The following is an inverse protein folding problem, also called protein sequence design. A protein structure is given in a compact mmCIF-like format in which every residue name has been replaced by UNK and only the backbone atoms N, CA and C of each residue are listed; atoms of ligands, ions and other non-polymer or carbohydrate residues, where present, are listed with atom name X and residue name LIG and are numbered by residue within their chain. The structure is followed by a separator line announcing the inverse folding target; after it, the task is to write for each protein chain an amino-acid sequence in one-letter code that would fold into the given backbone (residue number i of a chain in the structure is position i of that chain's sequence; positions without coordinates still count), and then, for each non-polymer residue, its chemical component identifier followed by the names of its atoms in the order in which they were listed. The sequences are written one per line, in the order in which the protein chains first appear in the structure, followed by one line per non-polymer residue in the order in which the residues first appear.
data_IF_058932816976
#
_entry.id   IF_058932816976
#
_cell.length_a   1.000
_cell.length_b   1.000
_cell.length_c   1.000
_cell.angle_alpha   90.00
_cell.angle_beta   90.00
_cell.angle_gamma   90.00
#
_symmetry.space_group_name_H-M   'P 1'
#
loop_
_entity.id
_entity.type
_entity.pdbx_description
1 polymer ?
#
# COMPACT_ATOMS: atom_id res chain seq x y z
N UNK A 1 12.97 6.38 10.68
CA UNK A 1 13.31 4.79 10.16
C UNK A 1 14.45 5.09 9.38
N UNK A 2 14.42 5.66 7.34
CA UNK A 2 15.46 5.73 6.84
C UNK A 2 16.62 6.47 7.69
N UNK A 3 16.44 7.72 8.37
CA UNK A 3 17.78 8.34 9.33
C UNK A 3 18.72 7.08 10.00
N UNK A 4 17.88 6.36 10.84
CA UNK A 4 18.51 5.58 11.72
C UNK A 4 19.27 4.04 10.58
N UNK A 5 18.76 3.83 9.79
CA UNK A 5 19.66 3.17 8.48
C UNK A 5 20.88 3.61 8.17
N UNK A 6 20.76 5.01 7.65
CA UNK A 6 22.26 5.81 6.97
C UNK A 6 23.11 5.90 8.51
N UNK A 7 22.61 6.37 10.03
CA UNK A 7 23.35 6.03 10.86
C UNK A 7 23.65 4.90 11.46
N UNK A 8 23.49 3.77 10.76
CA UNK A 8 23.86 2.55 11.24
C UNK A 8 25.10 2.13 10.49
N UNK A 9 24.34 2.69 9.03
CA UNK A 9 25.02 1.65 7.77
C UNK A 9 26.56 2.89 7.18
N UNK A 10 26.37 4.20 7.98
CA UNK A 10 27.52 5.00 7.47
C UNK A 10 27.37 5.59 5.77
N UNK A 11 28.28 6.20 5.53
CA UNK A 11 28.27 6.51 4.34
C UNK A 11 28.74 6.01 3.22
N UNK A 12 29.29 4.99 3.36
CA UNK A 12 30.30 3.90 2.75
C UNK A 12 29.11 3.38 1.18
N UNK A 13 29.61 3.21 -0.22
CA UNK A 13 29.06 2.81 -1.13
C UNK A 13 28.45 1.34 -1.14
N UNK A 14 26.88 1.27 -1.46
CA UNK A 14 26.39 -0.01 -1.43
C UNK A 14 24.89 -0.07 -1.27
N UNK A 15 23.83 -0.56 -0.74
CA UNK A 15 23.08 -1.12 -0.64
C UNK A 15 22.35 -0.53 0.61
N UNK A 16 21.18 0.54 0.67
CA UNK A 16 20.80 1.25 1.45
C UNK A 16 20.32 0.50 3.03
N UNK A 17 19.80 -0.93 2.93
CA UNK A 17 19.29 -2.09 3.78
C UNK A 17 20.10 -3.28 3.63
N UNK A 18 21.06 -2.77 4.65
CA UNK A 18 22.23 -4.01 4.59
C UNK A 18 21.71 -5.30 6.04
N UNK A 19 22.38 -6.30 5.90
CA UNK A 19 21.58 -7.04 7.03
C UNK A 19 22.20 -7.12 7.86
N UNK A 20 22.08 -7.43 9.37
CA UNK A 20 22.73 -7.04 10.52
C UNK A 20 23.14 -8.22 11.20
N UNK A 21 24.41 -9.01 11.50
CA UNK A 21 24.69 -10.46 11.73
C UNK A 21 24.35 -10.71 13.25
N UNK A 22 24.27 -11.42 14.04
CA UNK A 22 23.98 -11.72 15.61
C UNK A 22 24.87 -11.45 16.41
N UNK A 23 25.94 -10.31 15.87
CA UNK A 23 26.91 -9.87 16.73
C UNK A 23 27.07 -8.05 16.72
N UNK A 24 26.18 -7.70 15.72
CA UNK A 24 25.62 -6.63 15.56
C UNK A 24 26.03 -5.80 14.46
N UNK A 25 26.70 -6.03 13.92
CA UNK A 25 27.67 -5.99 12.35
C UNK A 25 26.71 -5.91 11.07
N UNK A 26 26.99 -4.87 10.85
CA UNK A 26 26.35 -4.23 9.43
C UNK A 26 26.87 -4.92 8.22
N UNK A 27 26.57 -5.70 7.25
CA UNK A 27 27.16 -6.12 6.11
C UNK A 27 27.11 -5.36 5.47
N UNK A 28 27.82 -3.93 4.80
CA UNK A 28 27.51 -3.33 3.62
C UNK A 28 28.07 -3.59 2.11
N UNK A 29 28.32 -4.67 2.65
CA UNK A 29 29.08 -5.59 1.29
C UNK A 29 27.75 -5.95 0.60
N UNK A 30 26.47 -5.97 0.69
CA UNK A 30 25.70 -7.17 0.41
C UNK A 30 24.49 -6.36 0.85
N UNK A 31 22.75 -6.58 0.04
CA UNK A 31 22.10 -6.14 0.27
C UNK A 31 20.98 -7.32 0.97
N UNK A 32 19.71 -6.79 1.73
CA UNK A 32 18.58 -7.36 2.12
C UNK A 32 18.20 -8.65 0.96
N UNK A 33 18.21 -10.02 1.35
CA UNK A 33 17.47 -11.05 0.71
C UNK A 33 16.09 -10.51 0.45
N UNK A 34 15.18 -10.74 -0.82
CA UNK A 34 13.99 -10.89 -0.43
C UNK A 34 12.96 -11.74 0.51
N UNK A 35 13.73 -12.62 0.91
CA UNK A 35 13.23 -12.92 1.57
C UNK A 35 13.74 -12.87 3.11
N UNK A 36 14.27 -11.96 3.25
CA UNK A 36 14.68 -11.40 5.07
C UNK A 36 13.87 -9.91 4.90
N UNK A 37 13.59 -9.67 3.55
CA UNK A 37 12.63 -8.58 3.73
C UNK A 37 11.00 -9.38 3.95
N UNK A 38 10.84 -10.27 3.34
CA UNK A 38 9.57 -10.90 2.93
C UNK A 38 9.15 -11.49 4.59
N UNK A 39 10.02 -11.47 5.60
CA UNK A 39 10.35 -12.00 7.17
C UNK A 39 10.20 -10.66 7.86
N UNK A 40 10.95 -9.85 7.79
CA UNK A 40 11.07 -8.58 8.53
C UNK A 40 9.61 -7.80 8.12
N UNK A 41 8.92 -7.93 6.89
CA UNK A 41 7.49 -7.35 7.05
C UNK A 41 6.45 -8.37 7.68
N UNK A 42 6.46 -9.88 7.88
CA UNK A 42 5.85 -10.63 8.69
C UNK A 42 5.79 -10.49 10.31
N UNK A 43 6.85 -10.14 10.92
CA UNK A 43 7.28 -9.34 12.11
C UNK A 43 6.68 -8.26 12.60
N UNK A 44 6.88 -7.22 11.72
CA UNK A 44 5.90 -6.18 11.69
C UNK A 44 4.40 -6.35 12.02
N UNK A 45 3.34 -7.29 10.75
CA UNK A 45 2.32 -7.42 10.52
C UNK A 45 1.60 -8.01 11.99
N UNK A 46 2.68 -8.99 12.21
CA UNK A 46 2.48 -9.94 14.06
C UNK A 46 2.25 -8.75 15.23
N UNK A 47 3.29 -7.62 14.84
CA UNK A 47 3.60 -6.89 16.16
C UNK A 47 2.41 -5.59 15.69
N UNK A 48 1.90 -5.29 14.84
CA UNK A 48 0.55 -4.44 14.62
C UNK A 48 -0.36 -5.05 14.65
N UNK A 49 -0.44 -6.70 15.02
CA UNK A 49 -1.62 -7.71 15.02
C UNK A 49 -2.64 -7.10 13.70
N UNK A 50 -2.29 -6.56 12.82
CA UNK A 50 -3.12 -7.29 11.28
C UNK A 50 -3.32 -7.56 10.10
N UNK A 51 -2.41 -9.33 10.84
CA UNK A 51 -2.80 -10.50 9.90
C UNK A 51 -1.66 -10.83 9.52
N UNK A 52 -2.04 -11.80 8.43
CA UNK A 52 -0.75 -11.82 7.42
C UNK A 52 -1.09 -10.88 6.25
N UNK A 53 0.58 -10.13 5.97
CA UNK A 53 0.61 -8.98 5.49
C UNK A 53 1.77 -9.97 4.45
N UNK A 54 1.27 -9.81 3.25
CA UNK A 54 2.29 -10.63 2.06
C UNK A 54 3.67 -9.76 1.51
N UNK A 55 3.92 -9.49 0.69
CA UNK A 55 4.92 -8.65 0.06
C UNK A 55 4.51 -7.93 -1.34
N UNK A 56 3.52 -8.24 -1.46
CA UNK A 56 2.84 -7.60 -2.41
C UNK A 56 1.82 -6.04 -2.03
N UNK A 57 2.90 -5.21 -1.02
CA UNK A 57 2.20 -4.69 -0.66
C UNK A 57 1.84 -3.64 -1.91
N UNK A 58 2.83 -2.98 -2.98
CA UNK A 58 2.71 -3.10 -3.87
C UNK A 58 1.35 -2.62 -4.69
N UNK A 59 0.56 -4.15 -4.97
CA UNK A 59 -0.69 -3.95 -5.17
C UNK A 59 -1.74 -3.11 -4.34
N UNK A 60 -1.54 -2.83 -2.77
CA UNK A 60 -2.67 -2.35 -1.97
C UNK A 60 -2.48 -1.03 -1.88
N UNK A 61 -1.38 -0.41 -2.14
CA UNK A 61 -1.05 0.93 -2.26
C UNK A 61 -1.13 1.73 -3.54
N UNK A 62 -0.94 0.68 -4.63
CA UNK A 62 -1.56 1.43 -5.65
C UNK A 62 -3.22 1.64 -5.80
N UNK A 63 -3.73 0.28 -5.52
CA UNK A 63 -5.24 0.53 -4.69
C UNK A 63 -5.80 1.86 -4.29
N UNK A 64 -4.87 1.86 -3.47
CA UNK A 64 -5.26 3.02 -2.34
C UNK A 64 -4.96 4.37 -2.88
N UNK A 65 -3.90 4.87 -3.52
CA UNK A 65 -3.97 6.08 -3.88
C UNK A 65 -4.57 6.14 -5.20
N UNK A 66 -5.00 4.93 -6.60
CA UNK A 66 -6.01 5.24 -7.28
C UNK A 66 -7.45 5.55 -6.50
N UNK A 67 -7.78 5.15 -5.04
CA UNK A 67 -9.37 4.95 -4.98
C UNK A 67 -9.34 6.67 -4.26
N UNK A 68 -8.00 7.24 -3.90
CA UNK A 68 -7.91 8.54 -3.77
C UNK A 68 -7.93 9.66 -4.59
N UNK A 69 -8.44 9.48 -5.91
CA UNK A 69 -8.42 9.86 -7.04
C UNK A 69 -7.50 10.22 -7.91
N UNK A 70 -5.97 9.92 -7.85
CA UNK A 70 -4.71 10.13 -8.18
C UNK A 70 -5.17 9.39 -9.69
N UNK A 71 -4.22 10.21 -10.57
CA UNK A 71 -4.58 9.76 -11.88
C UNK A 71 -3.41 8.85 -12.13
N UNK A 72 -3.61 7.42 -13.16
CA UNK A 72 -2.79 6.07 -13.27
C UNK A 72 -1.81 6.62 -13.34
N UNK A 73 -1.15 7.82 -13.99
CA UNK A 73 0.06 7.72 -14.83
C UNK A 73 0.67 8.04 -13.34
N UNK A 74 0.59 8.78 -12.90
CA UNK A 74 1.26 9.79 -11.85
C UNK A 74 1.63 8.76 -10.40
N UNK A 75 0.65 7.52 -10.55
CA UNK A 75 0.99 5.77 -9.71
C UNK A 75 1.61 5.42 -10.69
N UNK A 76 1.81 5.14 -11.63
CA UNK A 76 2.74 4.67 -12.70
C UNK A 76 4.12 4.97 -12.03
N UNK A 77 4.55 6.65 -12.59
CA UNK A 77 5.73 6.58 -12.17
C UNK A 77 5.88 6.89 -10.40
N UNK A 78 4.70 7.10 -9.66
CA UNK A 78 5.54 7.06 -7.91
C UNK A 78 5.99 5.21 -8.12
N UNK A 79 5.37 4.14 -8.45
CA UNK A 79 5.76 2.99 -8.67
C UNK A 79 6.78 2.54 -9.01
N UNK A 80 8.05 3.55 -10.06
CA UNK A 80 8.83 3.26 -10.45
C UNK A 80 8.67 3.25 -11.81
N UNK A 81 8.05 3.98 -12.85
CA UNK A 81 7.94 3.55 -14.29
C UNK A 81 6.96 2.19 -14.54
N UNK A 82 5.91 1.73 -13.83
CA UNK A 82 5.16 0.60 -13.87
C UNK A 82 4.16 1.19 -15.45
N UNK A 83 4.18 -0.25 -16.14
CA UNK A 83 2.98 -0.05 -17.40
C UNK A 83 1.68 0.29 -16.89
N UNK A 84 0.81 0.56 -17.44
CA UNK A 84 -0.21 1.38 -17.53
C UNK A 84 -1.42 0.18 -17.38
N UNK A 85 -0.58 -0.97 -18.37
CA UNK A 85 -1.54 -2.00 -18.03
C UNK A 85 -1.68 -2.81 -16.61
N UNK A 86 -0.73 -3.02 -16.21
CA UNK A 86 -0.66 -3.28 -14.54
C UNK A 86 -1.10 -2.16 -13.41
N UNK A 87 -1.13 -0.87 -13.65
CA UNK A 87 -1.78 -0.35 -12.97
C UNK A 87 -3.53 -0.28 -13.17
N UNK A 88 -3.43 -0.23 -14.85
CA UNK A 88 -5.24 -0.66 -14.64
C UNK A 88 -5.93 -2.31 -13.72
N UNK A 89 -5.21 -2.86 -14.10
CA UNK A 89 -5.25 -4.19 -12.89
C UNK A 89 -5.62 -3.85 -11.51
N UNK A 90 -4.79 -2.82 -10.84
CA UNK A 90 -5.07 -2.51 -9.54
C UNK A 90 -6.10 -1.49 -9.41
N UNK A 91 -6.86 -0.58 -10.65
CA UNK A 91 -8.25 0.22 -10.45
C UNK A 91 -9.06 -0.22 -9.98
N UNK A 92 -9.72 -0.13 -8.81
CA UNK A 92 -11.01 -0.75 -8.43
C UNK A 92 -11.89 0.26 -8.48
N UNK A 93 -11.89 1.50 -8.89
CA UNK A 93 -12.61 2.35 -8.69
C UNK A 93 -14.02 2.05 -9.40
N UNK A 94 -14.15 1.56 -10.82
CA UNK A 94 -15.42 1.17 -11.19
C UNK A 94 -16.10 0.11 -11.11
N UNK A 95 -15.74 -0.29 -9.75
CA UNK A 95 -16.15 -1.32 -8.37
C UNK A 95 -16.75 -0.92 -8.18
N UNK A 96 -16.21 0.51 -6.97
CA UNK A 96 -16.37 0.75 -5.90
C UNK A 96 -17.35 1.74 -5.86
N UNK A 97 -17.72 2.28 -7.23
CA UNK A 97 -18.38 3.53 -7.73
C UNK A 97 -19.96 2.79 -7.72
N UNK A 98 -19.60 1.45 -8.25
CA UNK A 98 -21.25 0.63 -8.43
C UNK A 98 -21.56 -0.14 -7.03
N UNK A 99 -20.60 0.00 -5.57
CA UNK A 99 -21.21 -0.52 -4.79
C UNK A 99 -21.67 0.79 -3.97
N UNK A 100 -21.63 1.76 -4.53
CA UNK A 100 -22.22 3.15 -4.01
C UNK A 100 -23.53 3.28 -3.77
N UNK A 101 -24.46 2.43 -4.87
CA UNK A 101 -25.58 2.77 -5.23
C UNK A 101 -26.84 1.72 -4.80
N UNK A 102 -26.30 1.24 -3.30
CA UNK A 102 -27.21 0.55 -2.54
C UNK A 102 -27.56 1.08 -1.31
N UNK A 103 -28.69 1.83 -0.81
CA UNK A 103 -29.42 2.66 -0.09
C UNK A 103 -29.64 3.85 -0.24
N UNK A 104 -30.46 4.45 -0.56
CA UNK A 104 -31.33 4.98 -0.03
C UNK A 104 -32.61 5.08 -0.73
N UNK A 105 -33.58 4.22 -0.02
CA UNK A 105 -34.80 4.61 0.06
C UNK A 105 -35.49 5.61 0.64
N UNK A 106 -36.39 6.57 -0.69
CA UNK A 106 -36.85 7.55 -0.47
C UNK A 106 -38.45 7.19 0.69
N UNK A 107 -37.56 6.73 1.42
CA UNK A 107 -39.33 7.31 2.53
C UNK A 107 -39.85 8.64 2.64
N UNK A 108 -40.60 8.86 2.04
CA UNK A 108 -41.33 10.06 2.70
C UNK A 108 -42.72 10.42 2.44
N UNK A 109 -43.44 9.41 2.86
CA UNK A 109 -44.94 10.06 3.43
C UNK A 109 -45.72 10.57 3.14
N UNK A 110 -47.10 10.22 2.88
CA UNK A 110 -48.44 10.39 2.81
C UNK A 110 -48.60 12.06 3.01
N UNK A 111 -49.00 12.61 2.04
CA UNK A 111 -50.33 13.65 3.19
C UNK A 111 -51.37 13.51 1.96
N UNK A 112 -51.84 12.71 2.96
CA UNK A 112 -53.55 12.70 2.79
C UNK A 112 -53.80 14.68 2.96
N UNK A 113 -54.91 14.65 2.12
CA UNK A 113 -55.65 15.69 2.38
C UNK A 113 -56.16 16.44 1.37
N UNK A 114 -57.96 16.12 1.70
CA UNK A 114 -59.06 16.25 0.64
C UNK A 114 -59.58 18.29 0.97
N UNK A 115 -60.29 18.41 -0.26
CA UNK A 115 -60.75 19.68 -0.47
C UNK A 115 -60.27 20.82 -1.32
N UNK A 116 -61.20 21.54 -2.00
CA UNK A 116 -62.48 21.81 -2.36
C UNK A 116 -62.72 21.93 -4.40
#
# INVERSE_FOLDING_TARGET
MLAACLELRGDDEGPLFAPVDKAGRVQVDRGLTGRAVARRVELCSEQARIGRLSPHMRRTSATQVLAQGVEMAAVADLMGNSSHYTIRRYDRREEQNRGGSHGRHRLSLAQTGNGE
#
